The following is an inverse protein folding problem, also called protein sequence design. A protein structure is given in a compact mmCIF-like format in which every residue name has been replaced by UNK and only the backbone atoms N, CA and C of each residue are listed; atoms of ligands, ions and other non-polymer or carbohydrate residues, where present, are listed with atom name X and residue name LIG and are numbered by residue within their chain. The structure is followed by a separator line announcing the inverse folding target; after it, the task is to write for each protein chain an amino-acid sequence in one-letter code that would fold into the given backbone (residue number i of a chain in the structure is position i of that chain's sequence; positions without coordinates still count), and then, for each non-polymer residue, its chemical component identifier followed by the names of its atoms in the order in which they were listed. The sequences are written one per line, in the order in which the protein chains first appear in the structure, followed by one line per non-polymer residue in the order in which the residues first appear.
data_IF_218711989442
#
_entry.id   IF_218711989442
#
_cell.length_a   1.000
_cell.length_b   1.000
_cell.length_c   1.000
_cell.angle_alpha   90.00
_cell.angle_beta   90.00
_cell.angle_gamma   90.00
#
_symmetry.space_group_name_H-M   'P 1'
#
loop_
_entity.id
_entity.type
_entity.pdbx_description
1 polymer ?
#
# COMPACT_ATOMS: atom_id res chain seq x y z
N UNK A 1 -30.74 38.27 24.15
CA UNK A 1 -31.09 38.32 22.84
C UNK A 1 -30.24 36.92 22.29
N UNK A 2 -30.38 36.21 22.14
CA UNK A 2 -30.07 34.88 21.33
C UNK A 2 -29.37 35.09 19.68
N UNK A 3 -28.13 34.66 20.00
CA UNK A 3 -27.47 34.54 18.47
C UNK A 3 -27.05 33.55 18.32
N UNK A 4 -27.26 32.33 17.55
CA UNK A 4 -26.82 31.36 16.63
C UNK A 4 -24.97 31.47 17.02
N UNK A 5 -24.55 30.33 17.58
CA UNK A 5 -23.53 29.45 16.72
C UNK A 5 -23.77 27.92 16.16
N UNK A 6 -23.75 28.27 14.80
CA UNK A 6 -23.95 26.92 14.10
C UNK A 6 -22.36 26.07 13.97
N UNK A 7 -22.67 25.25 15.13
CA UNK A 7 -21.47 24.50 14.88
C UNK A 7 -21.62 23.47 13.60
N UNK A 8 -21.06 24.02 12.55
CA UNK A 8 -21.09 23.13 11.03
C UNK A 8 -19.99 22.52 11.52
N UNK A 9 -19.21 21.35 11.87
CA UNK A 9 -18.33 20.58 11.33
C UNK A 9 -18.41 20.51 9.74
N UNK A 10 -17.89 21.26 8.96
CA UNK A 10 -17.76 20.88 7.44
C UNK A 10 -16.34 19.95 7.54
N UNK A 11 -16.41 19.12 7.51
CA UNK A 11 -15.55 18.02 7.42
C UNK A 11 -15.86 18.29 5.56
N UNK A 12 -14.20 19.45 5.23
CA UNK A 12 -13.63 19.35 4.62
C UNK A 12 -12.66 17.94 4.09
N UNK A 13 -13.79 16.84 2.97
CA UNK A 13 -13.10 16.08 2.48
C UNK A 13 -12.52 16.80 1.38
N UNK A 14 -11.07 16.86 1.95
CA UNK A 14 -9.73 17.02 1.24
C UNK A 14 -9.45 16.25 0.08
N UNK A 15 -10.54 15.60 -0.83
CA UNK A 15 -10.11 14.84 -1.87
C UNK A 15 -9.63 15.17 -2.75
N UNK A 16 -8.30 15.77 -2.62
CA UNK A 16 -7.26 16.73 -3.26
C UNK A 16 -6.50 15.84 -3.95
N UNK A 17 -6.06 16.03 -5.03
CA UNK A 17 -4.89 15.32 -5.27
C UNK A 17 -3.78 15.13 -4.51
N UNK A 18 -3.74 13.74 -4.27
CA UNK A 18 -2.84 13.05 -3.48
C UNK A 18 -1.77 12.40 -4.60
N UNK A 19 -0.67 13.49 -4.69
CA UNK A 19 0.63 12.34 -5.42
C UNK A 19 1.55 11.37 -5.01
N UNK A 20 0.86 10.96 -3.41
CA UNK A 20 1.34 9.91 -2.41
C UNK A 20 -0.13 9.52 -1.58
N UNK A 21 0.53 8.02 -1.70
CA UNK A 21 -0.73 6.82 -0.94
C UNK A 21 0.75 6.39 0.33
N UNK A 22 -0.25 6.00 1.27
CA UNK A 22 1.03 5.92 2.56
C UNK A 22 0.02 4.69 3.29
N UNK A 23 0.42 3.10 3.55
CA UNK A 23 -0.60 2.90 4.20
C UNK A 23 0.38 1.12 4.67
N UNK A 24 -0.22 0.41 5.52
CA UNK A 24 0.04 -1.05 5.81
C UNK A 24 -0.98 -1.78 5.10
N UNK A 25 -0.96 -2.98 4.05
CA UNK A 25 -1.35 -3.83 3.70
C UNK A 25 -0.95 -5.38 3.78
N UNK A 26 -1.96 -5.84 4.49
CA UNK A 26 -1.92 -7.52 4.75
C UNK A 26 -1.68 -8.73 3.59
N UNK A 27 -0.73 -9.33 3.60
CA UNK A 27 -0.93 -9.73 1.86
C UNK A 27 -0.11 -11.35 2.41
N UNK A 28 -0.53 -12.19 1.31
CA UNK A 28 -0.58 -13.39 1.29
C UNK A 28 1.13 -13.62 0.28
N UNK A 29 1.94 -14.34 1.13
CA UNK A 29 2.88 -15.02 0.19
C UNK A 29 2.38 -16.06 -0.75
N UNK A 30 2.64 -15.48 -2.14
CA UNK A 30 2.49 -16.39 -3.68
C UNK A 30 3.45 -17.30 -3.41
N UNK A 31 4.70 -16.46 -3.50
CA UNK A 31 5.68 -17.42 -4.22
C UNK A 31 7.07 -16.75 -3.57
N UNK A 32 8.24 -17.42 -3.32
CA UNK A 32 9.72 -17.37 -3.38
C UNK A 32 10.55 -17.69 -4.27
N UNK A 33 11.34 -17.26 -4.88
CA UNK A 33 12.04 -17.69 -5.78
C UNK A 33 12.70 -17.00 -6.69
N UNK A 34 13.67 -17.19 -7.41
CA UNK A 34 14.35 -16.05 -8.33
C UNK A 34 14.45 -15.61 -9.55
N UNK A 35 14.72 -14.54 -9.91
CA UNK A 35 15.03 -13.93 -11.07
C UNK A 35 16.17 -13.29 -11.80
N UNK A 36 16.14 -13.27 -12.94
CA UNK A 36 17.61 -12.82 -13.66
C UNK A 36 18.37 -11.89 -12.62
N UNK A 37 17.75 -10.62 -11.72
CA UNK A 37 18.23 -9.91 -10.99
C UNK A 37 17.80 -10.30 -9.34
N UNK A 38 17.92 -11.53 -8.94
CA UNK A 38 17.91 -11.83 -7.80
C UNK A 38 16.99 -12.65 -6.82
N UNK A 39 17.29 -13.03 -5.52
CA UNK A 39 15.30 -13.85 -5.46
C UNK A 39 14.74 -12.52 -5.35
N UNK A 40 13.20 -12.81 -5.14
CA UNK A 40 12.13 -12.01 -5.00
C UNK A 40 10.93 -12.83 -4.38
N UNK A 41 10.26 -12.11 -3.97
CA UNK A 41 8.83 -12.83 -3.20
C UNK A 41 7.63 -11.75 -3.87
N UNK A 42 6.73 -12.63 -4.13
CA UNK A 42 5.49 -12.43 -4.67
C UNK A 42 4.32 -12.51 -3.91
N UNK A 43 3.64 -11.40 -3.69
CA UNK A 43 2.37 -11.02 -2.63
C UNK A 43 1.09 -10.61 -3.46
N UNK A 44 0.10 -11.43 -2.59
CA UNK A 44 -1.05 -11.10 -3.20
C UNK A 44 -2.20 -10.43 -2.06
N UNK A 45 -2.35 -9.40 -2.33
CA UNK A 45 -3.60 -8.98 -0.91
C UNK A 45 -3.97 -9.76 -0.38
N UNK A 46 -3.99 -10.05 0.88
CA UNK A 46 -5.04 -10.58 1.48
C UNK A 46 -6.15 -10.11 2.34
N UNK A 47 -7.34 -10.25 2.05
CA UNK A 47 -8.80 -9.55 2.50
C UNK A 47 -9.02 -8.40 1.54
N UNK A 48 -9.68 -7.28 2.47
CA UNK A 48 -10.15 -6.11 1.39
C UNK A 48 -8.92 -5.31 0.50
N UNK A 49 -9.48 -5.20 -0.54
CA UNK A 49 -8.34 -4.03 -0.99
C UNK A 49 -8.59 -2.59 -0.41
N UNK A 50 -6.54 -1.87 0.25
CA UNK A 50 -6.46 -0.88 0.49
C UNK A 50 -7.68 0.43 -0.30
N UNK A 51 -8.40 1.20 0.03
CA UNK A 51 -8.93 2.09 -0.31
C UNK A 51 -8.17 3.39 -0.09
N UNK A 52 -8.60 4.14 -1.20
CA UNK A 52 -7.61 5.25 -1.64
C UNK A 52 -6.14 5.53 -2.11
N UNK A 53 -5.95 4.26 -2.65
CA UNK A 53 -4.76 4.35 -3.41
C UNK A 53 -4.67 4.95 -4.68
N UNK A 54 -3.25 5.11 -4.90
CA UNK A 54 -3.50 6.26 -6.50
C UNK A 54 -3.69 4.94 -7.41
N UNK A 55 -2.91 3.56 -7.00
CA UNK A 55 -3.58 2.59 -7.91
C UNK A 55 -3.95 1.62 -7.45
N UNK A 56 -5.06 0.91 -7.66
CA UNK A 56 -5.65 -0.32 -7.20
C UNK A 56 -4.52 -1.22 -7.10
N UNK A 57 -3.96 -1.59 -5.81
CA UNK A 57 -3.47 -2.75 -5.00
C UNK A 57 -3.83 -4.03 -4.94
N UNK A 58 -3.51 -4.88 -6.09
CA UNK A 58 -3.62 -6.58 -5.96
C UNK A 58 -3.24 -6.78 -5.24
N UNK A 59 -1.61 -7.07 -5.54
CA UNK A 59 -0.39 -8.00 -5.28
C UNK A 59 0.53 -6.70 -5.60
N UNK A 60 1.95 -7.59 -5.20
CA UNK A 60 3.54 -6.64 -5.41
C UNK A 60 4.64 -7.58 -5.34
N UNK A 61 5.56 -7.13 -5.65
CA UNK A 61 6.96 -8.05 -5.64
C UNK A 61 7.68 -7.44 -4.30
N UNK A 62 8.35 -7.85 -3.68
CA UNK A 62 9.23 -7.08 -2.95
C UNK A 62 11.07 -8.10 -2.57
N UNK A 63 11.59 -7.95 -2.07
CA UNK A 63 12.59 -8.80 -1.27
C UNK A 63 12.80 -9.33 -0.46
N UNK A 64 13.52 -10.48 -0.28
CA UNK A 64 13.62 -11.75 0.95
C UNK A 64 13.63 -10.94 2.25
N UNK A 65 14.83 -9.96 1.82
CA UNK A 65 14.92 -9.26 3.10
C UNK A 65 13.92 -7.89 3.99
N UNK A 66 12.76 -8.22 3.42
CA UNK A 66 11.84 -7.56 3.54
C UNK A 66 11.01 -7.90 4.36
N UNK A 67 10.85 -9.43 4.33
CA UNK A 67 10.21 -10.57 5.49
C UNK A 67 11.07 -10.84 6.60
N UNK A 68 10.18 -11.03 7.82
CA UNK A 68 10.70 -11.74 8.68
C UNK A 68 11.30 -12.89 8.50
N UNK A 69 12.22 -13.17 9.12
CA UNK A 69 12.86 -14.55 8.73
C UNK A 69 11.68 -16.06 9.50
N UNK A 70 12.00 -16.96 8.51
CA UNK A 70 11.34 -17.73 8.64
C UNK A 70 10.05 -18.07 7.58
N UNK A 71 9.81 -16.77 7.03
CA UNK A 71 7.98 -16.82 6.64
C UNK A 71 8.03 -17.50 5.08
N UNK A 72 7.25 -18.62 4.73
CA UNK A 72 7.00 -19.30 3.43
C UNK A 72 5.68 -19.02 2.91
N UNK A 73 5.56 -19.37 2.09
CA UNK A 73 4.44 -19.47 0.79
C UNK A 73 3.39 -19.92 1.67
N UNK A 74 2.41 -19.12 1.37
CA UNK A 74 0.82 -19.56 2.10
C UNK A 74 0.99 -18.56 3.65
N UNK A 75 1.86 -18.06 4.12
CA UNK A 75 1.57 -16.94 5.01
C UNK A 75 1.28 -15.99 5.12
N UNK A 76 1.04 -15.35 5.85
CA UNK A 76 0.64 -14.29 6.01
C UNK A 76 1.45 -12.71 6.59
N UNK A 77 2.06 -11.49 5.97
CA UNK A 77 2.24 -10.64 6.36
C UNK A 77 1.59 -9.72 6.21
N UNK A 78 2.19 -8.27 7.41
CA UNK A 78 1.67 -7.10 6.98
C UNK A 78 2.96 -6.04 6.81
N UNK A 79 3.01 -5.69 5.67
CA UNK A 79 3.85 -4.56 4.70
C UNK A 79 3.20 -3.37 4.78
N UNK A 80 4.23 -2.39 4.78
CA UNK A 80 4.19 -0.77 5.03
C UNK A 80 3.95 -0.88 3.26
N UNK A 81 3.51 0.31 2.65
CA UNK A 81 3.32 0.45 0.98
C UNK A 81 3.28 1.93 0.66
N UNK A 82 4.05 2.29 -0.28
CA UNK A 82 4.27 3.60 -0.54
C UNK A 82 3.93 3.10 -2.30
N UNK A 83 2.62 4.02 -2.59
CA UNK A 83 2.60 4.86 -3.75
C UNK A 83 2.71 6.62 -4.12
N UNK A 84 3.62 6.73 -5.16
CA UNK A 84 3.81 7.92 -5.29
C UNK A 84 3.56 8.12 -7.23
N UNK A 85 2.58 9.19 -7.52
CA UNK A 85 2.76 9.51 -8.57
C UNK A 85 3.70 10.38 -9.38
N UNK A 86 4.83 9.84 -9.71
CA UNK A 86 5.90 10.00 -10.59
C UNK A 86 6.19 10.94 -11.32
N UNK A 87 4.86 11.94 -12.00
CA UNK A 87 5.11 12.47 -13.49
C UNK A 87 3.97 13.78 -12.89
N UNK A 88 2.77 13.69 -11.69
CA UNK A 88 1.83 14.69 -11.70
C UNK A 88 1.64 15.69 -12.38
N UNK A 89 1.54 15.19 -13.38
CA UNK A 89 0.38 16.08 -15.02
C UNK A 89 0.32 15.11 -15.73
N UNK A 90 0.42 13.92 -15.81
CA UNK A 90 0.26 12.73 -17.43
C UNK A 90 -0.42 11.34 -17.07
N UNK A 91 -0.59 11.30 -15.45
CA UNK A 91 -1.85 10.18 -15.03
C UNK A 91 -1.24 8.97 -15.18
N UNK A 92 -0.11 8.19 -15.66
CA UNK A 92 0.08 6.96 -16.45
C UNK A 92 1.24 6.11 -14.99
N UNK A 93 2.12 6.65 -14.36
CA UNK A 93 3.43 6.22 -13.90
C UNK A 93 3.24 6.45 -12.09
N UNK A 94 2.21 5.44 -11.35
CA UNK A 94 2.17 5.32 -10.38
C UNK A 94 3.07 4.12 -9.79
N UNK A 95 4.25 4.87 -8.82
CA UNK A 95 5.19 4.01 -8.75
C UNK A 95 4.99 3.36 -7.17
N UNK A 96 4.98 1.81 -6.82
CA UNK A 96 4.16 1.44 -5.46
C UNK A 96 5.54 0.65 -5.00
N UNK A 97 6.19 0.89 -3.93
CA UNK A 97 7.45 0.32 -3.36
C UNK A 97 6.52 0.16 -1.52
N UNK A 98 6.78 -1.99 -2.18
CA UNK A 98 6.35 -2.59 -0.60
C UNK A 98 8.10 -2.44 -0.11
N UNK A 99 7.68 -2.15 1.30
CA UNK A 99 8.55 -1.91 2.45
C UNK A 99 8.95 -2.75 3.27
N UNK A 100 9.21 -3.02 4.36
CA UNK A 100 9.62 -3.96 5.88
C UNK A 100 8.06 -4.48 5.94
N UNK A 101 7.88 -5.58 5.94
CA UNK A 101 7.28 -6.58 6.70
C UNK A 101 7.38 -7.20 8.10
N UNK A 102 6.19 -7.14 9.05
CA UNK A 102 5.70 -8.31 9.73
C UNK A 102 4.41 -8.88 9.70
N UNK A 103 4.87 -9.95 10.71
CA UNK A 103 3.76 -10.84 10.40
C UNK A 103 2.75 -10.27 11.15
N UNK A 104 1.82 -11.27 10.52
CA UNK A 104 -0.01 -10.78 10.57
C UNK A 104 -0.86 -11.61 11.48
#
# INVERSE_FOLDING_TARGET
MRKLLLLVPVVLLLSGCASEWNGEVRFKVRTIGEISSGPVVALDVDGDKPSGTLEQLTSGVTKPDQLPAGVKVGDVVVCSVRQHDANGFDGGNTETAIGPCKRA
#
